data_IF_507825270109
#
_entry.id   IF_507825270109
#
_cell.length_a   1.000
_cell.length_b   1.000
_cell.length_c   1.000
_cell.angle_alpha   90.00
_cell.angle_beta   90.00
_cell.angle_gamma   90.00
#
_symmetry.space_group_name_H-M   'P 1'
#
loop_
_entity.id
_entity.type
_entity.pdbx_description
1 polymer ?
#
# COMPACT_ATOMS: atom_id res chain seq x y z
N UNK A 1 -0.27 -21.04 1.25
CA UNK A 1 0.49 -18.95 1.58
C UNK A 1 -0.12 -18.44 -0.22
N UNK A 2 -0.30 -17.36 0.11
CA UNK A 2 -0.98 -17.23 -0.94
C UNK A 2 -0.05 -15.90 -1.95
N UNK A 3 1.23 -15.78 -1.15
CA UNK A 3 2.30 -15.13 -2.30
C UNK A 3 3.52 -15.74 -1.97
N UNK A 4 4.57 -15.91 -2.20
CA UNK A 4 5.70 -16.28 -2.34
C UNK A 4 6.81 -15.69 -2.13
N UNK A 5 6.58 -14.39 -3.24
CA UNK A 5 7.55 -13.54 -3.04
C UNK A 5 7.33 -11.91 -2.42
N UNK A 6 8.37 -11.44 -1.37
CA UNK A 6 8.32 -10.31 -0.89
C UNK A 6 7.40 -8.85 -1.98
N UNK A 7 5.94 -8.76 -0.87
CA UNK A 7 5.31 -7.50 -2.27
C UNK A 7 5.40 -6.43 -1.79
N UNK A 8 5.29 -5.31 -2.57
CA UNK A 8 4.71 -3.47 -2.51
C UNK A 8 4.04 -3.49 -1.81
N UNK A 9 3.71 -3.29 -0.80
CA UNK A 9 2.37 -3.36 -0.09
C UNK A 9 1.43 -2.08 -0.04
N UNK A 10 0.20 -1.19 -0.50
CA UNK A 10 -0.38 0.22 -0.56
C UNK A 10 -1.14 -0.44 0.86
N UNK A 11 -1.27 0.47 1.95
CA UNK A 11 -1.84 0.18 2.94
C UNK A 11 -2.27 1.54 3.65
N UNK A 12 -3.28 1.74 4.54
CA UNK A 12 -3.63 2.87 4.97
C UNK A 12 -4.97 3.01 4.59
N UNK A 13 -5.64 4.49 5.43
CA UNK A 13 -6.88 4.82 5.39
C UNK A 13 -7.66 5.73 6.29
N UNK A 14 -8.85 5.38 6.90
CA UNK A 14 -9.42 6.33 8.06
C UNK A 14 -8.82 6.28 9.43
N UNK A 15 -8.44 6.99 9.81
CA UNK A 15 -8.10 6.62 11.90
C UNK A 15 -9.63 6.12 12.10
N UNK A 16 -8.79 4.82 13.12
CA UNK A 16 -10.06 4.16 13.61
C UNK A 16 -9.90 4.04 14.98
N UNK A 17 -8.19 4.35 15.92
CA UNK A 17 -8.02 4.51 16.96
C UNK A 17 -7.34 3.27 17.25
N UNK A 18 -6.43 2.80 15.97
CA UNK A 18 -5.77 1.44 16.26
C UNK A 18 -4.43 1.21 15.67
N UNK A 19 -3.65 0.42 15.99
CA UNK A 19 -2.59 0.41 15.66
C UNK A 19 -2.17 -0.74 14.82
N UNK A 20 -0.95 -0.52 14.09
CA UNK A 20 -0.67 -1.93 13.51
C UNK A 20 0.21 -2.41 13.30
N UNK A 21 0.89 -2.34 14.94
CA UNK A 21 2.00 -3.23 15.85
C UNK A 21 1.44 -4.31 15.44
N UNK A 22 0.61 -5.09 15.53
CA UNK A 22 0.29 -6.58 15.62
C UNK A 22 0.80 -7.39 14.03
N UNK A 23 0.81 -6.41 12.79
CA UNK A 23 1.30 -6.55 11.58
C UNK A 23 2.89 -6.55 11.18
N UNK A 24 3.32 -6.44 12.82
CA UNK A 24 4.70 -5.88 12.25
C UNK A 24 6.12 -7.10 11.75
N UNK A 25 5.40 -8.32 12.60
CA UNK A 25 6.10 -9.61 12.32
C UNK A 25 5.88 -9.87 10.92
N UNK A 26 4.67 -9.49 10.39
CA UNK A 26 4.02 -10.25 9.06
C UNK A 26 4.43 -9.10 7.79
N UNK A 27 4.57 -8.28 7.89
CA UNK A 27 5.17 -7.23 6.99
C UNK A 27 7.12 -7.36 7.10
N UNK A 28 7.86 -7.51 8.15
CA UNK A 28 9.28 -7.99 8.07
C UNK A 28 9.60 -8.93 7.02
N UNK A 29 8.94 -9.98 7.27
CA UNK A 29 9.47 -11.71 6.28
C UNK A 29 8.71 -11.19 4.79
N UNK A 30 7.44 -10.72 4.34
CA UNK A 30 6.31 -10.31 3.01
C UNK A 30 6.20 -9.00 2.75
N UNK A 31 6.95 -8.31 3.16
CA UNK A 31 6.90 -6.98 2.04
C UNK A 31 8.06 -6.62 2.03
N UNK A 32 8.29 -6.19 1.12
CA UNK A 32 10.13 -5.17 0.85
C UNK A 32 10.00 -3.73 0.82
N UNK A 33 8.44 -3.17 0.34
CA UNK A 33 8.35 -1.90 0.93
C UNK A 33 6.56 -1.43 0.70
N UNK A 34 6.41 -0.39 1.75
CA UNK A 34 4.94 0.00 1.61
C UNK A 34 4.84 1.25 1.26
N UNK A 35 3.75 1.65 0.77
CA UNK A 35 3.79 3.03 0.18
C UNK A 35 1.93 3.33 1.11
N UNK A 36 1.79 4.02 2.08
CA UNK A 36 1.01 4.57 3.52
C UNK A 36 0.20 5.49 2.56
N UNK A 37 -0.97 5.47 2.55
CA UNK A 37 -2.09 6.72 2.58
C UNK A 37 -3.42 6.91 3.53
N UNK A 38 -3.78 7.78 3.53
CA UNK A 38 -4.60 8.24 4.20
C UNK A 38 -4.50 8.80 5.77
N UNK A 39 -5.37 8.97 6.48
CA UNK A 39 -4.90 9.67 8.03
C UNK A 39 -4.17 8.74 8.82
N UNK A 40 -4.60 7.46 8.55
CA UNK A 40 -3.49 6.53 9.61
C UNK A 40 -1.68 6.48 8.62
N UNK A 41 -1.38 6.89 8.16
CA UNK A 41 -0.46 6.62 7.02
C UNK A 41 0.64 7.15 8.16
N UNK A 42 0.54 7.98 9.05
CA UNK A 42 1.76 8.64 9.81
C UNK A 42 1.88 7.81 11.21
N UNK A 43 0.95 7.12 11.39
CA UNK A 43 1.06 6.34 12.48
C UNK A 43 1.02 4.33 12.10
N UNK A 44 0.79 4.43 11.34
CA UNK A 44 1.66 2.95 10.38
C UNK A 44 3.32 2.76 10.40
N UNK A 45 3.68 4.30 9.52
CA UNK A 45 4.98 4.47 9.52
C UNK A 45 5.62 4.66 10.95
N UNK A 46 4.89 4.74 11.98
CA UNK A 46 5.84 5.14 13.07
C UNK A 46 5.83 3.14 13.77
N UNK A 47 4.68 2.48 13.60
CA UNK A 47 4.48 0.87 13.84
C UNK A 47 5.29 -0.06 13.24
N UNK A 48 5.70 1.01 12.00
CA UNK A 48 6.73 -0.15 11.12
C UNK A 48 7.58 0.52 10.92
N UNK A 49 8.29 1.51 11.69
CA UNK A 49 9.60 1.67 11.73
C UNK A 49 10.90 1.22 12.36
N UNK A 50 11.71 0.50 11.42
CA UNK A 50 13.08 -0.09 11.32
C UNK A 50 12.28 -1.32 10.72
N UNK A 51 11.19 -2.09 10.22
CA UNK A 51 10.64 -3.07 10.06
C UNK A 51 11.12 -2.87 8.25
N UNK A 52 10.12 -2.29 7.87
CA UNK A 52 9.92 -1.86 6.23
C UNK A 52 10.47 -0.70 5.87
N UNK A 53 10.59 -0.02 4.53
CA UNK A 53 11.27 0.96 4.58
C UNK A 53 9.72 1.45 3.68
N UNK A 54 8.98 2.50 4.74
CA UNK A 54 7.49 3.50 4.79
C UNK A 54 7.32 4.86 3.68
N UNK A 55 7.11 4.50 2.69
CA UNK A 55 6.51 5.87 2.00
C UNK A 55 5.29 6.67 2.28
N UNK A 56 5.19 8.06 2.56
CA UNK A 56 3.55 8.11 2.28
C UNK A 56 3.62 8.86 0.98
N UNK A 57 1.91 8.56 0.61
CA UNK A 57 1.87 9.21 -0.42
C UNK A 57 0.22 10.03 -0.09
N UNK A 58 0.11 10.89 -1.15
CA UNK A 58 -0.85 12.21 -1.03
C UNK A 58 -2.51 11.71 -1.49
N UNK A 59 -2.25 10.68 -2.25
CA UNK A 59 -3.79 10.26 -3.12
C UNK A 59 -3.36 8.31 -3.39
N UNK A 60 -4.38 8.06 -4.02
CA UNK A 60 -4.15 6.45 -4.30
C UNK A 60 -3.08 6.82 -5.52
N UNK A 61 -3.51 7.26 -6.77
CA UNK A 61 -2.70 7.84 -7.74
C UNK A 61 -0.65 7.97 -7.47
N UNK A 62 -0.70 8.66 -6.54
CA UNK A 62 0.13 8.90 -6.08
C UNK A 62 1.01 7.31 -5.43
N UNK A 63 0.13 6.94 -4.80
CA UNK A 63 0.80 5.56 -4.05
C UNK A 63 0.91 4.34 -5.03
N UNK A 64 -0.05 4.59 -5.79
CA UNK A 64 0.02 3.22 -7.40
C UNK A 64 1.27 4.08 -8.26
N UNK A 65 1.94 5.08 -8.65
CA UNK A 65 3.02 5.72 -9.44
C UNK A 65 4.17 5.11 -8.39
N UNK A 66 3.87 5.74 -7.20
CA UNK A 66 5.40 5.14 -6.10
C UNK A 66 5.70 3.79 -5.79
N UNK A 67 5.09 2.90 -5.86
CA UNK A 67 4.76 1.66 -5.72
C UNK A 67 5.40 1.18 -7.44
N UNK A 68 5.06 1.98 -7.87
CA UNK A 68 5.20 1.18 -9.57
C UNK A 68 7.09 1.56 -9.76
N UNK A 69 7.02 3.02 -9.27
CA UNK A 69 8.42 3.43 -9.33
C UNK A 69 9.50 2.36 -8.46
N UNK A 70 9.55 2.13 -7.68
CA UNK A 70 10.71 0.84 -6.76
C UNK A 70 9.76 -0.37 -6.71
N UNK A 71 9.22 -0.66 -8.18
CA UNK A 71 9.01 -2.10 -8.29
C UNK A 71 9.54 -2.74 -9.73
N UNK A 72 10.17 -3.87 -9.40
CA UNK A 72 11.02 -4.80 -10.29
C UNK A 72 10.35 -5.40 -11.24
N UNK A 73 10.24 -5.90 -12.16
CA UNK A 73 10.19 -7.02 -13.16
C UNK A 73 9.92 -7.72 -12.37
N UNK A 74 8.35 -8.71 -12.65
CA UNK A 74 8.26 -10.06 -11.29
C UNK A 74 7.85 -9.52 -10.01
N UNK A 75 8.08 -8.55 -9.81
CA UNK A 75 7.61 -8.46 -8.40
C UNK A 75 6.01 -8.43 -8.34
N UNK A 76 5.17 -8.01 -7.10
CA UNK A 76 3.98 -7.55 -6.97
C UNK A 76 3.97 -5.98 -6.11
N UNK A 77 2.60 -5.30 -6.64
CA UNK A 77 1.95 -4.23 -5.79
C UNK A 77 1.22 -5.15 -5.58
N UNK A 78 0.63 -5.19 -4.07
CA UNK A 78 -0.40 -5.23 -3.57
C UNK A 78 -1.43 -4.02 -2.71
N UNK A 79 -2.91 -3.37 -3.14
CA UNK A 79 -3.01 -2.63 -2.59
C UNK A 79 -4.30 -3.79 -1.40
N UNK A 80 -3.86 -3.47 0.01
CA UNK A 80 -4.79 -3.65 1.15
C UNK A 80 -4.33 -2.90 2.15
N UNK A 81 -5.67 -2.01 1.82
CA UNK A 81 -5.84 -0.82 2.75
C UNK A 81 -6.00 -0.98 4.40
N UNK A 82 -6.53 -2.02 4.66
CA UNK A 82 -6.50 -2.69 5.98
C UNK A 82 -7.56 -2.05 6.53
N UNK A 83 -8.41 -0.98 6.23
CA UNK A 83 -9.42 -0.40 6.74
C UNK A 83 -10.66 0.19 6.12
N UNK A 84 -11.71 0.29 6.43
CA UNK A 84 -13.32 0.68 5.46
C UNK A 84 -12.82 2.01 5.12
N UNK A 85 -12.25 2.42 3.77
CA UNK A 85 -12.97 3.38 3.41
C UNK A 85 -12.28 4.74 4.31
N UNK A 86 -11.16 5.27 3.69
CA UNK A 86 -10.95 6.87 3.02
C UNK A 86 -12.41 7.86 2.78
N UNK A 87 -12.25 8.42 3.63
CA UNK A 87 -13.64 10.06 3.28
C UNK A 87 -13.33 10.25 1.85
N UNK A 88 -12.22 9.49 1.02
CA UNK A 88 -12.22 10.12 -0.59
C UNK A 88 -12.79 9.20 -1.67
N UNK A 89 -13.54 7.79 -1.29
CA UNK A 89 -14.30 7.17 -1.81
C UNK A 89 -15.77 5.99 -1.72
N UNK A 90 -16.53 6.34 -2.74
CA UNK A 90 -18.45 6.20 -2.35
C UNK A 90 -18.35 4.74 -1.74
N UNK A 91 -17.43 3.85 -2.36
CA UNK A 91 -17.44 2.41 -1.83
C UNK A 91 -16.12 2.03 -1.54
N UNK A 92 -16.06 0.03 -0.94
CA UNK A 92 -15.27 -0.30 -1.10
C UNK A 92 -14.93 -0.91 -2.90
N UNK A 93 -15.82 -1.35 -3.98
CA UNK A 93 -15.76 -1.26 -5.23
C UNK A 93 -15.17 -0.32 -6.20
N UNK A 94 -15.53 1.05 -5.83
CA UNK A 94 -15.08 2.32 -5.97
C UNK A 94 -13.19 2.51 -6.12
N UNK A 95 -12.75 1.88 -5.31
CA UNK A 95 -11.50 2.10 -4.56
C UNK A 95 -10.56 0.73 -5.41
N UNK A 96 -11.26 -0.04 -5.73
CA UNK A 96 -10.70 -1.35 -6.46
C UNK A 96 -10.83 -1.20 -8.23
N UNK A 97 -11.98 -0.41 -8.44
CA UNK A 97 -11.74 0.05 -10.16
C UNK A 97 -10.59 1.53 -9.99
N UNK A 98 -10.68 2.18 -9.24
CA UNK A 98 -9.70 3.31 -9.44
C UNK A 98 -8.12 2.87 -9.46
N UNK A 99 -8.20 1.87 -8.42
CA UNK A 99 -6.90 1.31 -8.52
C UNK A 99 -6.55 0.38 -9.89
N UNK A 100 -7.68 -0.27 -10.15
CA UNK A 100 -7.31 -0.57 -11.91
C UNK A 100 -7.08 0.00 -12.85
N UNK A 101 -8.15 1.28 -12.55
CA UNK A 101 -7.74 2.39 -13.31
C UNK A 101 -6.37 2.98 -13.98
N UNK A 102 -5.77 3.17 -12.64
CA UNK A 102 -4.49 3.82 -12.28
C UNK A 102 -3.50 2.97 -13.16
N UNK A 103 -3.81 1.68 -12.64
CA UNK A 103 -2.62 0.50 -13.03
C UNK A 103 -2.91 0.16 -14.57
N UNK A 104 -3.72 0.43 -15.21
CA UNK A 104 -3.63 0.30 -16.83
C UNK A 104 -3.55 1.86 -17.60
N UNK A 105 -3.20 2.82 -16.62
CA UNK A 105 -2.25 3.82 -17.07
C UNK A 105 -1.30 3.78 -17.11
N UNK A 106 -0.26 2.57 -16.03
CA UNK A 106 1.11 3.35 -15.81
C UNK A 106 2.21 2.65 -16.94
N UNK A 107 3.34 3.00 -17.40
CA UNK A 107 3.58 2.16 -18.33
C UNK A 107 4.57 0.89 -17.99
N UNK A 108 4.58 0.30 -18.86
CA UNK A 108 5.80 -1.37 -18.59
C UNK A 108 6.71 -0.74 -17.72
N UNK A 109 7.04 -1.84 -17.21
CA UNK A 109 8.17 -1.78 -16.32
C UNK A 109 9.49 -1.96 -17.00
N UNK A 110 10.76 -0.92 -17.33
CA UNK A 110 11.96 -0.85 -18.23
C UNK A 110 12.47 -2.13 -17.77
N UNK A 111 13.32 -2.60 -18.47
CA UNK A 111 14.20 -4.11 -18.17
C UNK A 111 15.48 -3.61 -17.56
#
# INVERSE_FOLDING_TARGET
RAQTKPVILIAGGKDKGFTFDPLRSLVKGSVKSTVLIGEMAESIKRSWSGVVKSEIANSLADAVERAHAVAEPGEVVLFSPGTSSFDMFKSYADRGDEFRALVQTLPPLEP
#
